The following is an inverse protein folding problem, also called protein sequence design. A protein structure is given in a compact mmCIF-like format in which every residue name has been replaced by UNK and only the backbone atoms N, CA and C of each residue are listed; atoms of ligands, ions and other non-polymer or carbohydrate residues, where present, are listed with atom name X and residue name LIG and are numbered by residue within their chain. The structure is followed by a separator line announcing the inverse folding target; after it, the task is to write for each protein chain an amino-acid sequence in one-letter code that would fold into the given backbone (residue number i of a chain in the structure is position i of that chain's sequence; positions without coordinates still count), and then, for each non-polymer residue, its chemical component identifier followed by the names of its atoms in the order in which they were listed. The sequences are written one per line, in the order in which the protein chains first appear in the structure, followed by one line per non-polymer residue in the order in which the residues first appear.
data_IF_911327877301
#
_entry.id   IF_911327877301
#
_cell.length_a   1.000
_cell.length_b   1.000
_cell.length_c   1.000
_cell.angle_alpha   90.00
_cell.angle_beta   90.00
_cell.angle_gamma   90.00
#
_symmetry.space_group_name_H-M   'P 1'
#
loop_
_entity.id
_entity.type
_entity.pdbx_description
1 polymer ?
#
# COMPACT_ATOMS: atom_id res chain seq x y z
N UNK A 1 27.47 -3.29 -9.48
CA UNK A 1 26.47 -4.51 -8.30
C UNK A 1 25.55 -3.44 -7.83
N UNK A 2 24.26 -3.97 -8.77
CA UNK A 2 22.91 -3.89 -8.71
C UNK A 2 22.74 -4.04 -7.30
N UNK A 3 22.40 -3.48 -6.90
CA UNK A 3 21.11 -3.91 -5.50
C UNK A 3 20.02 -4.15 -5.88
N UNK A 4 19.95 -5.24 -5.14
CA UNK A 4 18.08 -5.20 -5.51
C UNK A 4 16.97 -4.74 -4.44
N UNK A 5 16.03 -3.86 -4.97
CA UNK A 5 15.18 -3.04 -4.66
C UNK A 5 14.85 -3.35 -3.11
N UNK A 6 14.79 -4.49 -3.41
CA UNK A 6 13.59 -5.40 -2.03
C UNK A 6 15.38 -5.19 -0.60
N UNK A 7 15.94 -4.86 -0.68
CA UNK A 7 17.28 -4.89 0.36
C UNK A 7 17.32 -3.71 1.02
N UNK A 8 16.27 -2.92 0.37
CA UNK A 8 16.89 -1.41 1.01
C UNK A 8 15.94 -0.77 1.95
N UNK A 9 14.54 -1.28 1.80
CA UNK A 9 13.33 -0.69 2.76
C UNK A 9 12.56 -1.46 3.28
N UNK A 10 12.97 -2.81 3.33
CA UNK A 10 11.62 -3.62 4.29
C UNK A 10 12.88 -5.02 4.59
N UNK A 11 11.89 -5.99 5.79
CA UNK A 11 12.56 -7.01 5.73
C UNK A 11 11.44 -8.16 4.67
N UNK A 12 11.85 -9.09 4.40
CA UNK A 12 11.61 -10.25 3.05
C UNK A 12 9.99 -9.91 3.20
N UNK A 13 9.09 -8.96 3.64
CA UNK A 13 7.31 -9.30 4.20
C UNK A 13 6.59 -7.88 3.24
N UNK A 14 7.45 -6.48 2.82
CA UNK A 14 7.09 -5.78 2.33
C UNK A 14 6.65 -5.55 0.48
N UNK A 15 6.03 -5.89 0.02
CA UNK A 15 5.52 -5.55 -1.60
C UNK A 15 4.85 -3.77 -1.63
N UNK A 16 4.95 -3.72 -2.80
CA UNK A 16 4.83 -1.98 -3.25
C UNK A 16 3.77 -2.28 -4.47
N UNK A 17 2.62 -2.55 -4.29
CA UNK A 17 1.76 -2.28 -5.55
C UNK A 17 2.38 -1.11 -6.54
N UNK A 18 1.79 -1.65 -7.81
CA UNK A 18 2.43 -0.09 -8.74
C UNK A 18 1.21 -0.07 -9.37
N UNK A 19 0.78 1.34 -9.14
CA UNK A 19 -0.37 2.03 -9.94
C UNK A 19 0.06 3.17 -10.93
N UNK A 20 -0.29 2.87 -12.01
CA UNK A 20 -0.09 3.65 -13.22
C UNK A 20 -0.98 4.77 -13.47
N UNK A 21 -0.25 6.00 -12.38
CA UNK A 21 -0.80 7.85 -12.48
C UNK A 21 -1.12 8.09 -13.66
N UNK A 22 0.12 7.92 -14.64
CA UNK A 22 0.17 8.37 -15.86
C UNK A 22 0.42 7.63 -16.78
N UNK A 23 -0.57 7.26 -18.50
CA UNK A 23 0.31 6.40 -18.78
C UNK A 23 0.90 7.36 -20.15
N UNK A 24 2.01 6.69 -20.92
CA UNK A 24 1.96 7.18 -22.49
C UNK A 24 1.36 8.26 -22.94
N UNK A 25 1.60 9.28 -23.48
CA UNK A 25 1.14 10.19 -24.41
C UNK A 25 1.87 10.62 -25.64
N UNK A 26 2.09 9.54 -26.50
CA UNK A 26 3.00 9.81 -27.89
C UNK A 26 1.44 10.62 -28.77
N UNK A 27 1.90 11.88 -28.74
CA UNK A 27 1.80 12.20 -29.94
C UNK A 27 3.18 12.19 -31.55
N UNK A 28 2.13 11.20 -32.42
CA UNK A 28 2.66 10.57 -32.69
C UNK A 28 3.14 11.33 -34.40
N UNK A 29 3.43 12.67 -34.48
CA UNK A 29 3.78 13.82 -35.22
C UNK A 29 4.81 14.80 -34.61
N UNK A 30 5.55 15.44 -35.11
CA UNK A 30 6.44 16.30 -34.78
C UNK A 30 6.02 17.55 -34.57
N UNK A 31 5.04 17.26 -33.88
CA UNK A 31 4.17 18.52 -32.79
C UNK A 31 3.37 18.22 -31.64
N UNK A 32 3.39 16.41 -31.50
CA UNK A 32 3.09 16.00 -30.30
C UNK A 32 2.98 16.85 -28.51
N UNK A 33 1.80 17.09 -28.31
CA UNK A 33 1.14 17.85 -27.20
C UNK A 33 2.06 17.36 -26.00
N UNK A 34 2.94 18.40 -25.34
CA UNK A 34 3.30 17.99 -23.98
C UNK A 34 2.15 17.78 -23.14
N UNK A 35 2.70 17.01 -21.98
CA UNK A 35 1.58 16.41 -20.62
C UNK A 35 1.68 18.01 -20.10
N UNK A 36 1.30 19.30 -20.98
CA UNK A 36 0.93 20.64 -20.53
C UNK A 36 -0.38 20.72 -19.78
N UNK A 37 -0.49 20.43 -19.17
CA UNK A 37 -1.92 20.25 -18.46
C UNK A 37 -2.10 19.56 -17.00
N UNK A 38 -3.40 19.97 -16.38
CA UNK A 38 -3.77 19.29 -15.14
C UNK A 38 -4.36 18.30 -15.78
N UNK A 39 -3.89 17.22 -14.70
CA UNK A 39 -3.84 15.78 -14.21
C UNK A 39 -4.60 15.28 -12.88
N UNK A 40 -5.29 14.43 -12.89
CA UNK A 40 -6.11 13.73 -11.37
C UNK A 40 -5.34 12.12 -11.50
N UNK A 41 -4.84 11.50 -10.41
CA UNK A 41 -4.66 10.66 -9.81
C UNK A 41 -5.85 9.87 -9.90
N UNK A 42 -5.65 8.87 -10.79
CA UNK A 42 -6.34 7.63 -10.16
C UNK A 42 -7.54 7.44 -9.12
N UNK A 43 -8.78 7.53 -9.77
CA UNK A 43 -9.91 7.61 -8.86
C UNK A 43 -9.88 6.52 -7.62
N UNK A 44 -10.03 6.93 -5.94
CA UNK A 44 -9.85 6.60 -4.93
C UNK A 44 -8.22 6.73 -4.32
N UNK A 45 -7.48 7.30 -5.01
CA UNK A 45 -5.67 7.73 -5.15
C UNK A 45 -5.33 9.17 -4.27
N UNK A 46 -5.05 9.06 -3.29
CA UNK A 46 -4.58 10.53 -2.74
C UNK A 46 -2.92 10.89 -2.51
N UNK A 47 -2.00 11.83 -2.99
CA UNK A 47 -0.82 11.68 -3.01
C UNK A 47 0.09 11.19 -1.78
N UNK A 48 -1.20 10.58 -0.31
CA UNK A 48 -0.55 10.34 0.85
C UNK A 48 -0.53 8.83 0.68
N UNK A 49 -1.05 7.84 -0.33
CA UNK A 49 -1.26 6.82 -0.30
C UNK A 49 0.32 6.03 -1.14
N UNK A 50 1.38 6.68 -1.87
CA UNK A 50 2.13 6.32 -2.35
C UNK A 50 3.32 6.48 -2.00
N UNK A 51 3.99 5.57 -1.01
CA UNK A 51 5.22 5.51 -0.69
C UNK A 51 6.11 5.68 -1.79
N UNK A 52 6.36 6.09 -2.86
CA UNK A 52 7.15 6.29 -3.78
C UNK A 52 6.43 6.55 -5.28
N UNK A 53 7.09 7.43 -6.13
CA UNK A 53 6.40 7.94 -7.25
C UNK A 53 7.45 7.75 -8.23
N UNK A 54 7.53 7.47 -9.38
CA UNK A 54 9.17 6.83 -10.31
C UNK A 54 8.10 7.78 -11.28
N UNK A 55 8.86 8.71 -11.95
CA UNK A 55 8.85 9.37 -13.39
C UNK A 55 10.04 8.95 -14.21
N UNK A 56 9.30 7.97 -15.43
CA UNK A 56 10.19 7.97 -16.24
C UNK A 56 9.86 8.49 -17.40
N UNK A 57 11.32 9.21 -18.36
CA UNK A 57 11.30 9.84 -19.09
C UNK A 57 11.96 9.23 -20.45
N UNK A 58 11.72 9.15 -21.51
CA UNK A 58 12.31 8.41 -22.54
C UNK A 58 12.52 9.66 -23.68
N UNK A 59 13.27 9.33 -24.70
CA UNK A 59 12.86 9.67 -26.28
C UNK A 59 13.09 8.16 -26.85
N UNK A 60 12.88 8.25 -28.51
CA UNK A 60 12.78 7.31 -28.90
C UNK A 60 14.35 6.30 -28.87
N UNK A 61 15.10 7.10 -28.45
CA UNK A 61 16.69 6.86 -28.50
C UNK A 61 17.05 6.07 -27.17
N UNK A 62 16.84 6.51 -26.25
CA UNK A 62 17.14 6.68 -24.68
C UNK A 62 16.35 6.62 -23.54
N UNK A 63 16.70 5.39 -23.18
CA UNK A 63 16.25 5.20 -21.41
C UNK A 63 16.89 6.56 -20.55
N UNK A 64 16.41 7.48 -20.07
CA UNK A 64 16.70 7.92 -18.81
C UNK A 64 16.47 7.36 -17.63
N UNK A 65 17.34 7.61 -16.62
CA UNK A 65 17.14 7.24 -15.27
C UNK A 65 16.10 6.99 -14.66
N UNK A 66 15.62 6.34 -14.02
CA UNK A 66 14.01 7.26 -13.57
C UNK A 66 14.06 7.72 -12.66
N UNK A 67 13.61 8.81 -12.19
CA UNK A 67 13.69 9.34 -11.09
C UNK A 67 12.84 9.34 -9.83
N UNK A 68 12.68 9.40 -8.36
CA UNK A 68 12.21 8.67 -7.80
C UNK A 68 11.74 10.28 -6.88
N UNK A 69 10.62 9.74 -6.26
CA UNK A 69 9.50 10.98 -5.48
C UNK A 69 9.29 9.90 -4.09
N UNK A 70 9.92 10.15 -2.90
CA UNK A 70 9.66 9.48 -1.43
C UNK A 70 8.41 10.04 -0.90
N UNK A 71 7.68 8.88 -0.04
CA UNK A 71 6.78 9.43 0.44
C UNK A 71 6.76 10.90 1.41
N UNK A 72 7.96 10.83 2.26
CA UNK A 72 8.76 12.16 3.04
C UNK A 72 8.38 13.75 2.14
N UNK A 73 9.00 13.29 1.01
CA UNK A 73 8.83 14.34 0.03
C UNK A 73 7.15 14.84 -0.28
N UNK A 74 6.98 13.83 -0.94
CA UNK A 74 4.86 13.84 -1.06
C UNK A 74 4.48 14.54 0.13
N UNK A 75 4.70 13.92 1.52
CA UNK A 75 4.06 14.59 2.39
C UNK A 75 4.58 15.76 2.69
N UNK A 76 5.86 16.34 2.41
CA UNK A 76 6.32 18.27 2.77
C UNK A 76 5.29 18.88 1.70
N UNK A 77 3.96 18.10 0.97
CA UNK A 77 3.44 19.36 0.29
C UNK A 77 4.67 20.69 -0.62
N UNK A 78 5.63 20.55 -1.09
CA UNK A 78 6.30 21.44 -1.66
C UNK A 78 4.96 22.07 -3.10
N UNK A 79 5.16 23.58 -3.28
CA UNK A 79 4.65 23.89 -4.07
C UNK A 79 5.07 23.97 -5.71
N UNK A 80 6.05 23.01 -5.80
CA UNK A 80 6.80 22.52 -6.95
C UNK A 80 7.58 21.29 -6.74
N UNK A 81 7.04 19.55 -6.67
CA UNK A 81 7.20 18.97 -6.43
C UNK A 81 8.77 18.55 -7.10
N UNK A 82 9.42 18.72 -8.61
CA UNK A 82 10.46 18.42 -9.42
C UNK A 82 10.36 19.05 -10.78
N UNK A 83 11.42 20.12 -10.23
CA UNK A 83 12.24 20.27 -11.68
C UNK A 83 13.72 19.44 -12.18
N UNK A 84 13.48 19.06 -13.49
CA UNK A 84 14.35 18.32 -14.11
C UNK A 84 14.75 18.64 -15.56
N UNK A 85 15.83 19.19 -15.53
CA UNK A 85 16.60 20.04 -16.71
C UNK A 85 17.58 18.85 -17.31
N UNK A 86 17.22 18.81 -18.43
CA UNK A 86 18.28 17.67 -18.94
C UNK A 86 18.57 18.71 -20.52
N UNK A 87 19.68 18.35 -20.87
CA UNK A 87 20.41 18.19 -22.41
C UNK A 87 20.04 17.69 -23.48
N UNK A 88 19.27 18.57 -24.36
CA UNK A 88 19.24 17.04 -25.13
C UNK A 88 20.13 16.79 -26.22
N UNK A 89 19.89 16.01 -27.75
CA UNK A 89 20.73 14.80 -28.24
C UNK A 89 21.82 16.52 -29.18
N UNK A 90 20.89 17.76 -28.88
CA UNK A 90 21.41 18.74 -30.11
C UNK A 90 22.38 19.85 -29.20
N UNK A 91 22.11 19.42 -28.06
CA UNK A 91 22.95 20.57 -26.78
C UNK A 91 21.78 21.66 -26.01
N UNK A 92 20.63 21.60 -26.65
CA UNK A 92 19.43 22.49 -26.38
C UNK A 92 19.10 21.93 -24.63
N UNK A 93 19.17 22.67 -23.67
CA UNK A 93 18.33 22.48 -22.60
C UNK A 93 16.26 21.47 -22.85
N UNK A 94 16.46 21.03 -22.04
CA UNK A 94 14.86 20.82 -21.75
C UNK A 94 14.36 21.03 -20.05
N UNK A 95 13.50 21.29 -20.06
CA UNK A 95 13.36 21.67 -18.53
C UNK A 95 11.40 20.70 -18.31
N UNK A 96 11.58 20.16 -17.28
CA UNK A 96 9.96 19.36 -17.28
C UNK A 96 9.90 19.75 -15.76
N UNK A 97 9.03 20.13 -15.41
CA UNK A 97 8.04 20.58 -14.04
C UNK A 97 7.10 19.83 -13.61
N UNK A 98 6.84 19.57 -12.63
CA UNK A 98 5.99 18.23 -12.11
C UNK A 98 5.82 19.10 -10.85
N UNK A 99 4.52 19.47 -10.02
CA UNK A 99 3.65 19.91 -9.42
C UNK A 99 2.21 19.71 -9.05
N UNK A 100 1.81 18.88 -7.18
CA UNK A 100 0.76 18.75 -6.90
C UNK A 100 -0.16 20.31 -7.03
N UNK A 101 -1.21 20.22 -7.30
CA UNK A 101 -1.96 21.24 -6.63
C UNK A 101 -3.25 21.24 -5.78
N UNK A 102 -3.90 19.76 -5.61
CA UNK A 102 -4.46 19.42 -4.81
C UNK A 102 -4.25 17.96 -4.16
N UNK A 103 -4.40 17.23 -3.55
CA UNK A 103 -4.39 15.93 -2.76
C UNK A 103 -4.29 14.84 -3.71
N UNK A 104 -5.03 15.05 -5.02
CA UNK A 104 -5.33 14.01 -6.23
C UNK A 104 -4.91 14.99 -7.53
N UNK A 105 -4.58 15.89 -7.55
CA UNK A 105 -4.27 16.23 -8.60
C UNK A 105 -2.78 17.46 -9.13
N UNK A 106 -1.99 16.84 -9.88
CA UNK A 106 -0.96 17.75 -10.37
C UNK A 106 -0.48 18.49 -11.56
N UNK A 107 -0.13 19.47 -11.80
CA UNK A 107 0.09 19.64 -12.96
C UNK A 107 1.59 18.73 -13.69
N UNK A 108 1.44 18.61 -14.93
CA UNK A 108 3.20 18.77 -15.56
C UNK A 108 3.37 19.78 -16.76
N UNK A 109 4.21 20.13 -16.85
CA UNK A 109 4.83 21.45 -17.73
C UNK A 109 5.93 21.00 -18.03
N UNK A 110 6.26 20.72 -19.49
CA UNK A 110 7.50 20.71 -20.71
C UNK A 110 7.57 21.96 -21.10
N UNK A 111 9.32 22.88 -21.30
CA UNK A 111 9.28 23.63 -21.72
C UNK A 111 10.26 23.29 -23.11
N UNK A 112 10.15 22.49 -24.02
CA UNK A 112 10.52 21.75 -25.38
C UNK A 112 9.87 20.98 -26.38
N UNK A 113 9.43 21.23 -27.17
CA UNK A 113 8.51 20.50 -28.40
C UNK A 113 9.45 19.43 -28.41
N UNK A 114 10.47 18.39 -28.43
CA UNK A 114 11.00 17.26 -29.00
C UNK A 114 10.60 16.08 -28.04
N UNK A 115 10.52 16.18 -26.44
CA UNK A 115 10.36 15.21 -25.97
C UNK A 115 8.59 14.41 -25.25
N UNK A 116 8.17 13.56 -25.24
CA UNK A 116 7.36 12.78 -25.34
C UNK A 116 6.74 11.67 -24.47
N UNK A 117 7.61 11.11 -23.83
CA UNK A 117 7.61 10.07 -23.13
C UNK A 117 7.57 10.72 -21.66
N UNK A 118 6.65 10.06 -21.13
CA UNK A 118 6.37 10.44 -19.69
C UNK A 118 5.45 9.34 -18.80
N UNK A 119 5.96 8.05 -18.25
CA UNK A 119 5.40 7.48 -17.94
C UNK A 119 5.22 7.75 -16.40
N UNK A 120 4.39 7.82 -15.65
CA UNK A 120 4.23 8.19 -14.18
C UNK A 120 3.69 6.83 -13.43
N UNK A 121 4.61 5.80 -12.35
CA UNK A 121 3.64 5.15 -11.39
C UNK A 121 4.14 5.35 -10.01
N UNK A 122 2.76 5.28 -9.34
CA UNK A 122 3.24 5.39 -8.18
C UNK A 122 3.31 3.89 -7.27
N UNK A 123 3.50 4.14 -6.44
CA UNK A 123 3.82 2.72 -5.47
C UNK A 123 3.51 2.82 -4.20
N UNK A 124 2.21 2.02 -3.64
CA UNK A 124 1.48 2.07 -2.72
C UNK A 124 1.96 0.65 -1.51
N UNK A 125 1.94 1.32 -0.44
CA UNK A 125 2.42 -0.07 0.06
C UNK A 125 1.45 -1.39 0.25
N UNK A 126 1.75 -2.43 0.02
CA UNK A 126 1.14 -3.79 0.29
C UNK A 126 1.84 -4.29 1.20
N UNK A 127 0.85 -4.82 2.46
CA UNK A 127 1.47 -5.71 3.94
C UNK A 127 1.30 -6.98 3.44
N UNK A 128 2.36 -8.18 2.69
CA UNK A 128 1.17 -9.51 2.99
C UNK A 128 1.46 -9.87 4.27
N UNK A 129 0.51 -10.03 5.30
CA UNK A 129 0.81 -11.08 6.15
C UNK A 129 1.16 -12.45 5.40
N UNK A 130 2.05 -13.35 6.42
CA UNK A 130 2.81 -14.72 6.20
C UNK A 130 2.35 -15.25 4.61
N UNK A 131 3.42 -15.45 3.34
CA UNK A 131 3.56 -15.64 2.09
C UNK A 131 3.09 -17.09 2.22
N UNK A 132 1.39 -17.28 1.62
CA UNK A 132 0.64 -18.36 1.32
C UNK A 132 0.70 -18.60 0.13
N UNK A 133 2.58 -18.82 -0.23
CA UNK A 133 2.67 -18.74 -1.90
C UNK A 133 2.22 -20.57 -2.63
N UNK A 134 1.58 -20.18 -3.75
CA UNK A 134 1.26 -21.44 -3.97
C UNK A 134 2.16 -21.85 -5.89
N UNK A 135 2.59 -22.84 -6.21
CA UNK A 135 3.38 -22.87 -7.49
C UNK A 135 1.81 -23.77 -8.03
N UNK A 136 1.04 -23.47 -9.07
CA UNK A 136 0.09 -24.41 -9.89
C UNK A 136 1.47 -24.04 -11.19
N UNK A 137 1.60 -25.75 -11.57
CA UNK A 137 1.65 -25.60 -13.44
C UNK A 137 0.89 -25.40 -14.02
N UNK A 138 0.96 -24.54 -15.04
CA UNK A 138 0.19 -24.32 -16.15
C UNK A 138 -0.17 -25.29 -17.13
N UNK A 139 -1.36 -25.45 -17.51
CA UNK A 139 -1.67 -26.86 -18.28
C UNK A 139 -1.10 -27.57 -18.17
N UNK A 140 -1.54 -28.65 -16.70
CA UNK A 140 -0.91 -29.37 -15.94
C UNK A 140 0.64 -30.03 -15.72
N UNK A 141 1.84 -28.72 -16.03
CA UNK A 141 2.79 -29.05 -16.55
C UNK A 141 2.99 -28.85 -17.81
N UNK A 142 2.37 -29.37 -18.37
CA UNK A 142 2.42 -29.22 -19.97
C UNK A 142 3.19 -28.47 -20.60
N UNK A 143 3.62 -28.36 -21.81
CA UNK A 143 4.13 -27.57 -22.72
C UNK A 143 2.69 -26.26 -22.90
N UNK A 144 2.89 -25.05 -23.36
CA UNK A 144 1.92 -24.32 -23.47
C UNK A 144 2.02 -23.83 -24.68
N UNK A 145 0.57 -23.99 -25.14
CA UNK A 145 0.32 -23.46 -26.57
C UNK A 145 0.54 -21.70 -26.86
N UNK A 146 0.79 -21.76 -28.13
CA UNK A 146 0.73 -20.13 -28.51
C UNK A 146 -0.40 -19.21 -28.75
N UNK A 147 -0.36 -17.88 -27.93
CA UNK A 147 -1.22 -17.25 -28.46
C UNK A 147 -2.80 -17.68 -27.37
N UNK A 148 -2.81 -18.74 -26.68
CA UNK A 148 -3.51 -19.34 -26.29
C UNK A 148 -3.76 -18.34 -24.73
N UNK A 149 -5.03 -18.16 -24.13
CA UNK A 149 -5.29 -17.69 -23.29
C UNK A 149 -5.68 -19.21 -22.03
N UNK A 150 -4.83 -19.50 -20.91
CA UNK A 150 -5.09 -20.33 -19.99
C UNK A 150 -5.99 -19.88 -18.58
N UNK A 151 -6.60 -20.37 -18.18
CA UNK A 151 -7.57 -19.99 -16.91
C UNK A 151 -7.26 -20.93 -16.17
N UNK A 152 -7.16 -20.65 -14.85
CA UNK A 152 -6.70 -21.57 -13.79
C UNK A 152 -8.02 -20.84 -12.71
N UNK A 153 -9.09 -21.94 -12.30
CA UNK A 153 -10.21 -21.76 -11.33
C UNK A 153 -9.42 -21.41 -9.88
N UNK A 154 -9.67 -20.33 -9.41
CA UNK A 154 -8.94 -20.04 -8.20
C UNK A 154 -9.83 -21.13 -7.03
N UNK A 155 -11.35 -21.38 -7.40
CA UNK A 155 -11.52 -21.91 -6.05
C UNK A 155 -11.11 -23.86 -6.40
N UNK A 156 -11.39 -23.91 -7.08
CA UNK A 156 -10.21 -25.63 -7.49
C UNK A 156 -9.24 -25.58 -7.03
N UNK A 157 -8.01 -24.47 -7.27
CA UNK A 157 -7.04 -24.94 -7.63
C UNK A 157 -5.91 -24.18 -6.54
N UNK A 158 -6.56 -23.54 -5.61
CA UNK A 158 -5.63 -22.89 -4.89
C UNK A 158 -6.94 -23.24 -3.28
N UNK A 159 -8.11 -23.33 -3.17
CA UNK A 159 -9.13 -23.82 -2.48
C UNK A 159 -9.47 -22.29 -2.44
N UNK A 160 -10.89 -22.41 -1.46
CA UNK A 160 -11.74 -21.50 -0.87
C UNK A 160 -11.18 -20.44 -0.11
N UNK A 161 -10.27 -20.23 0.32
CA UNK A 161 -9.59 -19.04 1.16
C UNK A 161 -9.14 -18.52 -0.05
N UNK A 162 -8.47 -18.57 -1.28
CA UNK A 162 -8.22 -17.76 -1.90
C UNK A 162 -9.31 -17.22 -3.21
N UNK A 163 -10.47 -17.67 -2.86
CA UNK A 163 -11.63 -16.70 -3.45
C UNK A 163 -12.20 -15.54 -2.91
N UNK A 164 -12.20 -14.57 -4.21
CA UNK A 164 -12.60 -13.25 -3.91
C UNK A 164 -11.69 -12.59 -2.66
N UNK A 165 -10.27 -13.02 -3.17
CA UNK A 165 -9.11 -12.24 -2.28
C UNK A 165 -8.24 -11.76 -2.93
N UNK A 166 -7.74 -10.05 -3.22
CA UNK A 166 -6.38 -9.99 -3.94
C UNK A 166 -5.37 -10.56 -4.13
N UNK A 167 -4.79 -11.14 -5.04
CA UNK A 167 -3.64 -12.14 -5.59
C UNK A 167 -2.67 -11.75 -5.70
N UNK A 168 -1.42 -11.50 -5.90
CA UNK A 168 -0.40 -11.03 -6.78
C UNK A 168 0.13 -12.60 -7.63
N UNK A 169 0.18 -12.66 -8.59
CA UNK A 169 0.37 -13.39 -9.82
C UNK A 169 1.44 -13.25 -10.83
N UNK A 170 2.08 -13.90 -10.42
CA UNK A 170 3.51 -14.13 -11.39
C UNK A 170 3.63 -15.14 -11.83
N UNK A 171 3.96 -15.15 -14.14
CA UNK A 171 4.13 -16.22 -14.45
C UNK A 171 5.37 -16.23 -15.09
N UNK A 172 5.99 -17.45 -14.53
CA UNK A 172 7.19 -18.14 -15.23
C UNK A 172 7.42 -19.07 -16.12
N UNK A 173 8.49 -18.88 -16.70
CA UNK A 173 8.90 -19.89 -18.10
C UNK A 173 10.33 -20.46 -17.73
N UNK A 174 10.43 -21.68 -18.47
CA UNK A 174 11.42 -22.69 -18.31
C UNK A 174 12.20 -22.39 -19.43
N UNK A 175 13.49 -22.24 -19.47
CA UNK A 175 14.63 -22.39 -20.36
C UNK A 175 15.03 -23.32 -20.11
N UNK A 176 14.86 -23.92 -21.26
CA UNK A 176 15.87 -25.74 -21.47
C UNK A 176 17.49 -25.31 -21.47
N UNK A 177 17.79 -23.92 -22.09
CA UNK A 177 19.38 -23.70 -22.27
C UNK A 177 19.26 -23.95 -24.17
N UNK A 178 18.41 -24.45 -24.82
CA UNK A 178 18.73 -25.02 -25.99
C UNK A 178 18.65 -23.69 -27.51
N UNK A 179 18.22 -22.26 -26.40
CA UNK A 179 18.66 -21.01 -27.80
C UNK A 179 19.85 -20.19 -26.66
N UNK A 180 20.53 -20.31 -25.44
CA UNK A 180 21.48 -20.07 -25.04
C UNK A 180 20.27 -19.34 -23.90
N UNK A 181 21.48 -18.63 -22.84
CA UNK A 181 21.05 -18.15 -21.47
C UNK A 181 21.12 -18.91 -20.47
N UNK A 182 20.76 -18.78 -19.07
CA UNK A 182 20.28 -19.57 -17.59
C UNK A 182 19.52 -20.82 -18.00
N UNK A 183 19.64 -22.30 -17.90
CA UNK A 183 18.74 -23.37 -17.61
C UNK A 183 18.02 -22.52 -16.40
N UNK A 184 16.28 -22.74 -16.21
CA UNK A 184 15.78 -22.64 -15.07
C UNK A 184 14.77 -21.83 -15.69
N UNK A 185 14.18 -21.44 -14.19
CA UNK A 185 12.43 -20.54 -14.47
C UNK A 185 13.22 -19.34 -13.94
N UNK A 186 12.46 -18.34 -15.32
CA UNK A 186 12.52 -17.09 -15.10
C UNK A 186 11.22 -16.47 -14.92
N UNK A 187 11.26 -15.31 -14.36
CA UNK A 187 9.93 -14.32 -14.03
C UNK A 187 9.87 -13.13 -15.38
N UNK A 188 8.60 -13.17 -15.38
CA UNK A 188 8.11 -12.29 -16.70
C UNK A 188 8.28 -10.54 -16.61
N UNK A 189 9.32 -10.60 -17.44
CA UNK A 189 9.59 -8.98 -17.17
C UNK A 189 10.75 -8.47 -18.06
N UNK A 190 11.60 -9.43 -18.91
CA UNK A 190 12.49 -9.78 -19.84
C UNK A 190 13.52 -11.01 -19.97
N UNK A 191 12.90 -11.69 -20.78
CA UNK A 191 13.80 -12.82 -21.42
C UNK A 191 14.56 -12.17 -22.26
N UNK A 192 15.67 -11.58 -22.78
CA UNK A 192 16.15 -11.43 -24.09
C UNK A 192 16.53 -12.48 -24.76
N UNK A 193 16.42 -13.18 -25.86
CA UNK A 193 17.14 -13.83 -26.66
C UNK A 193 17.69 -13.01 -27.57
N UNK A 194 18.99 -12.70 -27.60
CA UNK A 194 19.62 -12.09 -29.07
C UNK A 194 19.02 -12.68 -30.06
N UNK A 195 19.02 -11.45 -31.07
CA UNK A 195 18.06 -12.18 -32.54
C UNK A 195 16.66 -11.88 -32.75
N UNK A 196 16.04 -11.20 -31.73
CA UNK A 196 14.64 -10.82 -32.55
C UNK A 196 13.78 -11.05 -32.18
N UNK A 197 13.68 -12.38 -31.02
CA UNK A 197 12.54 -13.58 -30.17
C UNK A 197 12.43 -13.16 -29.08
N UNK A 198 12.05 -12.43 -28.10
CA UNK A 198 11.55 -12.39 -26.55
C UNK A 198 10.34 -13.22 -26.64
N UNK A 199 10.50 -13.61 -25.65
CA UNK A 199 9.18 -14.34 -25.27
C UNK A 199 8.30 -13.58 -23.82
N UNK A 200 7.55 -13.63 -24.36
CA UNK A 200 6.68 -12.73 -23.14
C UNK A 200 5.13 -14.25 -22.72
N UNK A 201 5.10 -14.28 -21.90
CA UNK A 201 4.17 -14.88 -20.73
C UNK A 201 3.91 -13.69 -19.77
N UNK A 202 2.31 -13.55 -19.44
CA UNK A 202 2.08 -12.50 -17.81
C UNK A 202 1.00 -13.56 -17.60
N UNK A 203 0.51 -13.38 -16.53
CA UNK A 203 -0.08 -13.35 -15.50
C UNK A 203 -1.18 -12.69 -14.81
N UNK A 204 -2.20 -12.73 -14.71
CA UNK A 204 -3.22 -11.98 -13.60
C UNK A 204 -4.28 -12.13 -12.88
N UNK A 205 -4.92 -11.47 -12.42
CA UNK A 205 -6.14 -12.22 -11.89
C UNK A 205 -7.27 -11.54 -12.67
N UNK A 206 -8.33 -12.10 -13.35
CA UNK A 206 -9.45 -11.29 -13.82
C UNK A 206 -10.82 -12.44 -13.18
N UNK A 207 -11.80 -11.55 -12.55
CA UNK A 207 -12.64 -12.03 -11.70
C UNK A 207 -12.31 -12.88 -10.61
N UNK A 208 -12.67 -14.17 -10.80
CA UNK A 208 -12.19 -15.05 -9.85
C UNK A 208 -11.30 -16.31 -10.75
N UNK A 209 -10.81 -15.84 -11.64
CA UNK A 209 -9.51 -16.57 -12.44
C UNK A 209 -8.37 -16.10 -12.12
N UNK A 210 -7.09 -17.35 -12.46
CA UNK A 210 -5.92 -16.56 -13.01
C UNK A 210 -5.90 -16.95 -14.46
N UNK A 211 -6.00 -15.70 -15.07
CA UNK A 211 -5.66 -15.83 -16.56
C UNK A 211 -3.73 -15.82 -16.88
N UNK A 212 -3.35 -16.37 -17.61
CA UNK A 212 -2.25 -16.44 -18.12
C UNK A 212 -2.56 -16.43 -19.84
N UNK A 213 -1.51 -15.52 -20.22
CA UNK A 213 -1.21 -15.01 -21.84
C UNK A 213 -0.25 -15.06 -22.74
N UNK A 214 0.35 -15.61 -23.43
CA UNK A 214 1.34 -15.75 -23.75
C UNK A 214 1.49 -14.97 -25.53
N UNK A 215 2.94 -14.11 -25.99
CA UNK A 215 2.85 -13.62 -26.77
C UNK A 215 4.06 -13.98 -27.50
N UNK A 216 4.47 -13.28 -28.82
CA UNK A 216 5.74 -13.73 -29.59
C UNK A 216 7.05 -13.05 -29.27
N UNK A 217 6.94 -11.66 -29.41
CA UNK A 217 7.94 -10.93 -29.39
C UNK A 217 7.65 -9.92 -28.20
N UNK A 218 6.37 -9.48 -27.45
CA UNK A 218 6.64 -9.04 -25.90
C UNK A 218 4.69 -9.14 -26.07
N UNK A 219 4.53 -9.24 -24.89
CA UNK A 219 2.71 -9.12 -24.42
C UNK A 219 2.96 -7.63 -24.16
N UNK A 220 4.10 -6.98 -24.18
CA UNK A 220 4.87 -5.52 -24.22
C UNK A 220 5.35 -5.06 -25.08
N UNK A 221 4.99 -4.91 -26.12
CA UNK A 221 5.59 -3.98 -27.40
C UNK A 221 6.66 -3.46 -26.94
N UNK A 222 7.64 -2.91 -27.00
CA UNK A 222 8.43 -2.40 -26.39
C UNK A 222 7.89 -0.74 -26.31
N UNK A 223 7.15 -0.55 -27.56
CA UNK A 223 6.52 0.85 -27.91
C UNK A 223 5.13 0.87 -28.01
N UNK A 224 4.40 -0.38 -27.46
CA UNK A 224 3.22 0.02 -26.71
C UNK A 224 3.08 -0.18 -25.67
N UNK A 225 2.89 0.99 -25.49
CA UNK A 225 2.65 1.23 -23.40
C UNK A 225 1.28 0.70 -23.29
N UNK A 226 1.07 0.00 -21.74
CA UNK A 226 -0.17 -0.88 -21.67
C UNK A 226 -1.06 0.41 -21.08
N UNK A 227 -2.13 0.17 -22.02
CA UNK A 227 -3.43 1.38 -21.73
C UNK A 227 -4.26 0.52 -20.44
N UNK A 228 -3.89 -0.12 -19.41
CA UNK A 228 -4.53 -0.59 -18.52
C UNK A 228 -5.30 -1.76 -18.41
N UNK A 229 -4.90 -2.60 -19.75
CA UNK A 229 -5.05 -4.17 -19.23
C UNK A 229 -3.86 -5.11 -19.22
N UNK A 230 -4.18 -6.05 -18.33
CA UNK A 230 -2.90 -6.52 -18.04
C UNK A 230 -2.53 -7.72 -18.46
N UNK A 231 -3.03 -7.92 -20.21
CA UNK A 231 -2.19 -8.66 -20.96
C UNK A 231 -1.85 -7.88 -22.65
N UNK A 232 -1.83 -6.30 -22.70
CA UNK A 232 -1.94 -5.99 -24.31
C UNK A 232 -2.54 -6.59 -25.23
N UNK A 233 -1.80 -6.52 -26.11
CA UNK A 233 -2.52 -6.67 -27.76
C UNK A 233 -2.08 -8.38 -28.08
N UNK A 234 -2.86 -9.73 -28.48
CA UNK A 234 -2.87 -10.66 -28.62
C UNK A 234 -2.53 -11.13 -29.97
N UNK A 235 -1.18 -10.82 -30.26
CA UNK A 235 -1.23 -11.87 -31.59
C UNK A 235 0.09 -11.96 -31.94
N UNK A 236 -0.22 -13.59 -32.04
CA UNK A 236 1.38 -14.28 -32.97
C UNK A 236 1.78 -15.21 -32.52
N UNK A 237 1.90 -16.22 -33.04
CA UNK A 237 2.26 -17.71 -32.49
C UNK A 237 3.96 -18.36 -32.16
N UNK A 238 4.59 -18.46 -30.79
CA UNK A 238 5.78 -19.26 -31.07
C UNK A 238 5.60 -20.61 -29.58
N UNK A 239 6.59 -21.04 -29.77
CA UNK A 239 6.65 -22.50 -29.31
C UNK A 239 6.79 -22.92 -27.77
N UNK A 240 6.04 -23.76 -27.75
CA UNK A 240 6.46 -25.18 -26.86
C UNK A 240 6.87 -24.81 -25.59
N UNK A 241 7.26 -24.13 -24.16
CA UNK A 241 7.98 -24.36 -23.23
C UNK A 241 7.09 -24.71 -21.90
N UNK A 242 7.29 -24.83 -21.02
CA UNK A 242 6.59 -25.36 -19.63
C UNK A 242 6.36 -23.59 -19.36
N UNK A 243 4.88 -23.34 -18.81
CA UNK A 243 5.34 -22.23 -17.56
C UNK A 243 4.47 -22.98 -16.31
N UNK A 244 4.62 -21.95 -15.54
CA UNK A 244 3.78 -22.05 -14.37
C UNK A 244 3.29 -20.31 -13.36
N UNK A 245 2.95 -20.78 -12.25
CA UNK A 245 2.32 -19.44 -12.40
C UNK A 245 2.54 -19.28 -10.76
N UNK A 246 3.34 -18.34 -10.47
CA UNK A 246 3.41 -18.04 -8.21
C UNK A 246 1.79 -17.18 -8.17
N UNK A 247 1.51 -18.08 -7.03
CA UNK A 247 0.35 -16.71 -6.34
C UNK A 247 0.31 -16.61 -5.01
N UNK A 248 0.35 -15.36 -4.76
CA UNK A 248 0.93 -15.11 -3.56
C UNK A 248 -0.75 -14.23 -3.14
N UNK A 249 -1.34 -15.19 -1.94
CA UNK A 249 -2.17 -14.61 -0.95
C UNK A 249 -2.27 -13.12 -0.42
N UNK A 250 -3.02 -12.20 -0.47
CA UNK A 250 -2.93 -10.81 -0.09
C UNK A 250 -3.97 -11.50 1.30
N UNK A 251 -3.25 -11.78 2.54
CA UNK A 251 -4.36 -11.70 3.51
C UNK A 251 -5.01 -10.65 4.24
N UNK A 252 -4.36 -9.65 4.21
CA UNK A 252 -4.86 -8.59 5.14
C UNK A 252 -4.70 -7.05 4.18
N UNK A 253 -4.90 -6.64 3.91
CA UNK A 253 -4.97 -4.89 3.70
C UNK A 253 -4.69 -4.73 5.11
N UNK A 254 -3.40 -4.10 5.67
CA UNK A 254 -3.25 -2.96 6.22
C UNK A 254 -3.32 -1.70 5.53
N UNK A 255 -4.46 -1.34 4.94
CA UNK A 255 -4.83 0.22 4.80
C UNK A 255 -4.40 0.47 6.17
N UNK A 256 -3.87 1.75 5.72
CA UNK A 256 -3.94 2.66 7.56
C UNK A 256 -5.05 3.13 7.91
N UNK A 257 -6.46 2.60 6.96
CA UNK A 257 -7.89 3.02 7.25
C UNK A 257 -8.45 1.54 8.04
N UNK A 258 -7.70 0.77 8.29
CA UNK A 258 -8.25 -0.27 9.28
C UNK A 258 -7.89 -0.55 10.41
N UNK A 259 -6.66 0.04 11.12
CA UNK A 259 -6.95 0.54 12.37
C UNK A 259 -8.05 1.58 12.16
N UNK A 260 -8.96 1.47 12.85
CA UNK A 260 -10.35 2.46 13.19
C UNK A 260 -9.39 3.92 13.47
N UNK A 261 -9.53 4.72 12.94
CA UNK A 261 -8.43 6.24 12.69
C UNK A 261 -7.68 6.55 13.95
N UNK A 262 -6.85 6.62 14.43
CA UNK A 262 -6.27 6.14 15.83
C UNK A 262 -6.64 8.18 15.86
N UNK A 263 -7.89 8.34 16.34
CA UNK A 263 -8.30 9.90 16.62
C UNK A 263 -7.89 9.73 18.09
N UNK A 264 -6.29 10.84 17.95
CA UNK A 264 -5.67 10.89 19.12
C UNK A 264 -6.42 11.14 20.41
N UNK A 265 -6.20 10.78 21.41
CA UNK A 265 -7.14 11.23 22.78
C UNK A 265 -6.80 12.59 22.21
N UNK A 266 -8.23 13.60 22.71
CA UNK A 266 -8.56 14.95 23.23
C UNK A 266 -8.59 15.60 21.61
N UNK A 267 -9.00 14.82 20.37
CA UNK A 267 -9.52 15.54 19.18
C UNK A 267 -10.71 15.25 19.07
N UNK A 268 -12.07 16.06 18.87
CA UNK A 268 -12.82 16.60 18.78
C UNK A 268 -13.90 15.55 20.03
N UNK A 269 -13.31 15.76 21.61
CA UNK A 269 -13.61 15.27 22.54
C UNK A 269 -13.90 15.92 23.23
N UNK A 270 -14.63 16.29 24.29
CA UNK A 270 -15.22 16.81 24.97
C UNK A 270 -15.23 16.82 26.93
N UNK A 271 -15.20 17.36 27.79
CA UNK A 271 -15.38 16.57 29.03
C UNK A 271 -16.61 16.90 29.24
N UNK A 272 -17.38 15.52 30.15
CA UNK A 272 -18.47 15.39 30.20
C UNK A 272 -18.11 15.02 31.75
N UNK A 273 -19.16 15.38 32.85
CA UNK A 273 -19.33 15.82 34.36
C UNK A 273 -20.13 14.30 33.92
N UNK A 274 -19.76 12.92 34.57
CA UNK A 274 -20.57 11.35 34.31
C UNK A 274 -20.73 10.97 36.03
N UNK A 275 -20.27 11.52 37.14
CA UNK A 275 -20.50 12.02 38.39
C UNK A 275 -21.61 10.94 38.41
N UNK A 276 -22.74 10.96 38.51
CA UNK A 276 -24.21 10.76 38.71
C UNK A 276 -24.48 9.37 37.75
N UNK A 277 -23.80 8.86 36.85
CA UNK A 277 -23.65 8.04 35.92
C UNK A 277 -23.29 6.61 36.07
N UNK A 278 -22.07 6.99 37.22
CA UNK A 278 -21.03 6.05 37.52
C UNK A 278 -20.38 5.76 38.65
N UNK A 279 -20.14 4.54 38.90
CA UNK A 279 -20.09 4.00 40.37
C UNK A 279 -19.10 3.46 40.30
N UNK A 280 -18.77 3.18 41.42
CA UNK A 280 -17.22 1.70 41.76
C UNK A 280 -17.97 0.15 41.75
N UNK A 281 -16.94 -0.34 41.15
CA UNK A 281 -17.42 -1.73 41.18
C UNK A 281 -18.53 -2.46 40.53
N UNK A 282 -18.32 -1.69 39.06
CA UNK A 282 -19.70 -1.44 37.75
C UNK A 282 -18.30 -1.65 36.66
N UNK A 283 -19.03 -2.37 35.60
CA UNK A 283 -18.54 -2.58 34.59
C UNK A 283 -19.20 -1.67 33.20
N UNK A 284 -18.25 -0.60 32.51
CA UNK A 284 -18.83 0.27 31.87
C UNK A 284 -18.35 -0.06 30.17
N UNK A 285 -18.62 0.08 29.10
CA UNK A 285 -17.97 -0.30 27.86
C UNK A 285 -17.38 1.24 27.00
N UNK A 286 -16.37 1.77 26.72
CA UNK A 286 -16.03 2.94 25.97
C UNK A 286 -16.69 2.66 24.88
N UNK A 287 -17.91 2.78 24.54
CA UNK A 287 -18.97 2.77 23.55
C UNK A 287 -18.69 3.89 22.22
N UNK A 288 -17.89 4.72 22.61
CA UNK A 288 -17.31 5.66 21.27
C UNK A 288 -15.89 5.31 20.16
N UNK A 289 -15.92 5.49 19.21
CA UNK A 289 -14.96 5.12 18.22
C UNK A 289 -13.41 5.79 18.80
N UNK A 290 -13.50 6.54 20.06
CA UNK A 290 -12.33 6.80 19.95
C UNK A 290 -11.90 6.59 21.20
N UNK A 291 -10.36 6.36 22.04
CA UNK A 291 -9.82 6.58 23.43
C UNK A 291 -10.88 7.82 24.00
N UNK A 292 -11.06 7.13 25.30
CA UNK A 292 -11.21 7.99 26.25
C UNK A 292 -10.63 8.97 27.70
N UNK A 293 -10.09 9.45 28.24
CA UNK A 293 -9.61 9.36 29.69
C UNK A 293 -10.67 9.90 30.19
N UNK A 294 -10.52 9.15 31.15
CA UNK A 294 -11.22 9.22 33.03
C UNK A 294 -10.36 9.82 34.16
N UNK A 295 -10.80 10.97 34.55
CA UNK A 295 -10.54 11.67 35.90
C UNK A 295 -11.10 11.25 36.91
N UNK A 296 -10.77 10.51 37.75
CA UNK A 296 -11.90 10.25 38.86
C UNK A 296 -11.10 10.66 40.50
N UNK A 297 -12.10 11.28 41.13
CA UNK A 297 -11.57 12.18 42.54
C UNK A 297 -12.50 10.78 44.04
N UNK A 298 -12.05 10.63 44.62
CA UNK A 298 -12.36 9.57 45.87
C UNK A 298 -12.06 10.74 47.10
N UNK A 299 -12.74 10.72 48.29
CA UNK A 299 -12.49 10.97 49.68
C UNK A 299 -12.15 10.35 49.87
N UNK A 300 -11.21 10.74 51.19
CA UNK A 300 -10.88 9.64 52.52
C UNK A 300 -10.58 10.44 53.74
N UNK A 301 -10.41 10.21 54.59
CA UNK A 301 -10.56 10.53 55.95
C UNK A 301 -8.96 9.96 56.49
N UNK A 302 -8.65 10.95 57.60
CA UNK A 302 -6.96 10.52 58.31
C UNK A 302 -6.83 8.78 58.77
N UNK A 303 -5.88 8.65 58.82
CA UNK A 303 -5.66 7.16 59.06
C UNK A 303 -5.91 6.52 58.13
N UNK A 304 -6.97 6.66 57.11
CA UNK A 304 -7.64 5.63 56.09
C UNK A 304 -6.43 5.41 54.86
N UNK A 305 -6.47 4.12 54.36
CA UNK A 305 -5.59 3.74 53.24
C UNK A 305 -6.61 3.57 52.28
N UNK A 306 -6.31 4.56 51.15
CA UNK A 306 -6.84 5.14 50.15
C UNK A 306 -6.17 4.17 48.95
N UNK A 307 -7.35 3.22 48.24
CA UNK A 307 -6.96 2.81 46.82
C UNK A 307 -7.83 2.53 45.48
N UNK A 308 -7.22 2.86 44.33
CA UNK A 308 -8.54 2.71 43.17
C UNK A 308 -7.61 1.41 42.20
N UNK A 309 -8.23 0.35 41.91
CA UNK A 309 -7.97 -0.27 41.01
C UNK A 309 -8.70 0.23 39.59
N UNK A 310 -7.96 -0.32 38.41
CA UNK A 310 -8.54 -0.39 37.46
C UNK A 310 -8.90 -1.49 36.78
N UNK A 311 -9.63 -1.96 35.99
CA UNK A 311 -9.92 -3.22 35.35
C UNK A 311 -9.82 -3.02 33.82
N UNK A 312 -9.06 -3.31 32.85
CA UNK A 312 -9.51 -2.91 31.49
C UNK A 312 -9.67 -4.18 30.74
N UNK A 313 -10.55 -4.73 29.87
CA UNK A 313 -10.62 -5.73 29.36
C UNK A 313 -9.95 -6.87 29.98
N UNK A 314 -9.92 -6.89 31.20
CA UNK A 314 -9.63 -8.35 32.02
C UNK A 314 -8.52 -7.77 32.45
N UNK A 315 -7.63 -6.92 32.44
CA UNK A 315 -6.09 -6.76 32.98
C UNK A 315 -6.73 -5.60 34.27
N UNK A 316 -6.27 -6.15 35.31
CA UNK A 316 -5.95 -5.21 36.80
C UNK A 316 -5.15 -4.74 36.81
N UNK A 317 -5.00 -3.12 37.38
CA UNK A 317 -3.69 -2.85 38.00
C UNK A 317 -4.29 -1.82 38.47
N UNK A 318 -3.15 -1.04 39.74
CA UNK A 318 -3.35 0.14 40.30
C UNK A 318 -3.02 1.71 39.77
N UNK A 319 -4.12 2.24 39.88
CA UNK A 319 -4.33 3.19 39.35
C UNK A 319 -4.10 4.46 40.74
N UNK A 320 -4.13 4.65 41.96
CA UNK A 320 -3.94 5.53 42.57
C UNK A 320 -4.08 4.64 44.07
N UNK A 321 -2.87 4.86 44.83
CA UNK A 321 -2.45 4.40 46.31
C UNK A 321 -2.17 5.66 46.84
N UNK A 322 -2.76 5.73 48.27
CA UNK A 322 -2.23 6.77 49.23
C UNK A 322 -2.46 6.71 50.36
N UNK A 323 -1.95 6.99 52.11
CA UNK A 323 -1.78 6.70 53.00
C UNK A 323 -1.18 8.24 53.67
N UNK A 324 -2.29 8.13 53.17
CA UNK A 324 -2.52 10.10 54.41
C UNK A 324 -2.70 10.24 55.79
N UNK A 325 -2.25 11.40 56.92
CA UNK A 325 -2.34 10.82 58.27
C UNK A 325 -3.38 12.18 58.10
N UNK A 326 -3.69 12.94 57.18
CA UNK A 326 -4.46 14.09 57.86
C UNK A 326 -6.18 14.28 56.84
N UNK A 327 -6.52 14.77 57.63
CA UNK A 327 -8.21 14.69 57.49
C UNK A 327 -8.97 15.34 56.18
N UNK A 328 -10.01 14.94 55.64
CA UNK A 328 -10.35 15.16 54.41
C UNK A 328 -9.55 15.61 52.93
N UNK A 329 -8.87 14.29 52.79
CA UNK A 329 -7.76 13.84 51.68
C UNK A 329 -8.93 13.40 50.50
N UNK A 330 -8.14 14.14 49.26
CA UNK A 330 -8.73 13.86 48.14
C UNK A 330 -7.59 12.93 46.97
N UNK A 331 -8.21 11.88 46.35
CA UNK A 331 -7.48 11.25 46.35
C UNK A 331 -7.84 11.34 44.61
N UNK A 332 -6.99 11.67 43.67
CA UNK A 332 -7.69 11.90 42.02
C UNK A 332 -6.80 10.37 41.15
N UNK A 333 -7.24 10.00 40.01
CA UNK A 333 -6.40 9.05 39.14
C UNK A 333 -6.92 9.37 38.10
N UNK A 334 -6.30 9.28 37.06
CA UNK A 334 -6.42 9.50 35.50
C UNK A 334 -6.09 7.93 34.71
N UNK A 335 -7.13 7.59 34.26
CA UNK A 335 -6.85 6.15 33.13
C UNK A 335 -7.29 6.53 31.95
N UNK A 336 -6.51 6.09 30.57
CA UNK A 336 -6.82 6.01 29.47
C UNK A 336 -7.83 4.79 28.63
N UNK A 337 -9.04 4.73 28.16
CA UNK A 337 -9.46 3.31 28.00
C UNK A 337 -9.90 3.58 26.37
N UNK A 338 -9.55 2.55 25.90
CA UNK A 338 -9.82 2.31 24.22
C UNK A 338 -10.91 2.19 23.86
N UNK A 339 -11.03 2.73 22.89
CA UNK A 339 -12.34 2.68 21.83
C UNK A 339 -13.23 0.86 21.95
N UNK A 340 -14.10 0.82 22.58
CA UNK A 340 -14.77 -0.61 22.30
C UNK A 340 -14.37 -1.22 23.70
N UNK A 341 -13.44 -1.15 24.25
CA UNK A 341 -13.02 -1.55 25.75
C UNK A 341 -14.11 -1.43 26.96
N UNK A 342 -13.94 -2.95 27.70
CA UNK A 342 -15.00 -3.13 29.05
C UNK A 342 -14.03 -2.08 29.85
N UNK A 343 -14.06 -1.49 30.85
CA UNK A 343 -13.33 -1.24 32.25
C UNK A 343 -14.13 -0.86 33.11
N UNK A 344 -14.07 -0.87 34.58
CA UNK A 344 -14.47 -0.91 35.40
C UNK A 344 -13.29 -0.31 36.48
N UNK A 345 -13.79 0.68 37.26
CA UNK A 345 -13.07 1.18 38.63
C UNK A 345 -13.25 0.52 40.10
N UNK A 346 -12.31 -0.22 40.84
CA UNK A 346 -12.65 -0.58 42.37
C UNK A 346 -12.19 0.32 43.17
N UNK A 347 -13.49 0.77 44.55
CA UNK A 347 -12.60 1.36 45.30
C UNK A 347 -13.93 1.21 46.29
N UNK A 348 -13.60 1.22 47.43
CA UNK A 348 -14.73 1.39 48.92
C UNK A 348 -15.09 2.56 49.49
N UNK A 349 -14.20 3.44 48.88
CA UNK A 349 -13.87 4.97 49.27
C UNK A 349 -15.23 5.84 48.65
N UNK A 350 -16.30 7.01 48.71
CA UNK A 350 -16.99 7.56 48.42
C UNK A 350 -16.36 8.32 46.78
N UNK A 351 -17.23 8.18 46.00
CA UNK A 351 -16.87 8.56 44.68
C UNK A 351 -17.26 9.96 45.18
N UNK A 352 -16.19 11.30 45.09
CA UNK A 352 -16.39 12.50 44.92
C UNK A 352 -17.07 13.41 43.58
N UNK A 353 -16.17 12.79 42.36
CA UNK A 353 -15.82 13.30 40.71
C UNK A 353 -15.98 12.20 39.72
N UNK A 354 -16.52 11.95 38.91
CA UNK A 354 -15.82 11.73 37.60
C UNK A 354 -15.92 12.48 36.62
N UNK A 355 -15.17 12.52 35.64
CA UNK A 355 -14.95 13.41 34.60
C UNK A 355 -14.32 12.19 33.16
N UNK A 356 -15.32 12.63 31.81
CA UNK A 356 -14.38 11.70 30.58
C UNK A 356 -14.17 12.69 29.75
N UNK A 357 -12.79 12.59 29.56
CA UNK A 357 -13.00 13.26 27.70
C UNK A 357 -13.40 12.50 26.87
N UNK A 358 -14.44 12.67 26.12
CA UNK A 358 -15.01 11.93 25.07
C UNK A 358 -15.40 12.10 23.88
#
# INVERSE_FOLDING_TARGET
MTQNINTLFGGEDQYLDEVIILSYRGGTGTGGAHPNGTYSLPQGYSWTDFERVEFIFGDSLRSFQPMLLLSDEIQAKPTTWLMVTGLNTSGSNWTLEWKAISNNQFTCRGVSSSYQTVIVKGYIKRYSSRNMSKIISVNGGSAITTGRRYEIDIATELGTDYVGRDLIVTAEIYNDGGVGGVIGWGTTGWIFASGGGGYGVQAGVINDKIVIATGLVALCERDAHHTGHVFGALAAPLTGNLCRVKVWKIDQYISNDGVAPNIGLGINQTYTDVTSQRSFNSTYVNATDSPISATVALRYGAGTYAYMYATVDGVRFIVAADAHATADTRMVANLIIPAGSAYMLESTLPLVQWVELR
#
